data_IF_636756639540
#
_entry.id   IF_636756639540
#
_cell.length_a   1.000
_cell.length_b   1.000
_cell.length_c   1.000
_cell.angle_alpha   90.00
_cell.angle_beta   90.00
_cell.angle_gamma   90.00
#
_symmetry.space_group_name_H-M   'P 1'
#
loop_
_entity.id
_entity.type
_entity.pdbx_description
1 polymer ?
#
# COMPACT_ATOMS: atom_id res chain seq x y z
N UNK A 1 -57.71 -23.59 -13.60
CA UNK A 1 -56.77 -23.76 -13.84
C UNK A 1 -55.53 -23.05 -13.77
N UNK A 2 -54.55 -22.88 -12.88
CA UNK A 2 -53.43 -21.62 -12.75
C UNK A 2 -52.49 -22.18 -13.57
N UNK A 3 -52.05 -22.05 -14.81
CA UNK A 3 -51.23 -21.95 -14.81
C UNK A 3 -49.59 -21.24 -14.41
N UNK A 4 -48.77 -21.99 -13.63
CA UNK A 4 -47.63 -21.53 -13.24
C UNK A 4 -46.52 -21.17 -13.89
N UNK A 5 -46.51 -19.86 -13.92
CA UNK A 5 -45.49 -19.14 -14.60
C UNK A 5 -44.21 -19.83 -14.98
N UNK A 6 -43.97 -21.19 -15.74
CA UNK A 6 -42.48 -21.53 -16.10
C UNK A 6 -41.41 -20.55 -16.83
N UNK A 7 -42.48 -19.59 -17.35
CA UNK A 7 -41.11 -18.90 -17.83
C UNK A 7 -40.66 -17.83 -16.41
N UNK A 8 -41.05 -17.98 -16.17
CA UNK A 8 -39.86 -16.89 -14.64
C UNK A 8 -39.12 -17.73 -14.31
N UNK A 9 -39.66 -18.77 -13.40
CA UNK A 9 -38.49 -20.51 -13.22
C UNK A 9 -37.55 -20.51 -13.96
N UNK A 10 -37.59 -20.34 -15.51
CA UNK A 10 -36.40 -20.75 -16.27
C UNK A 10 -35.24 -19.64 -16.30
N UNK A 11 -36.24 -18.29 -16.50
CA UNK A 11 -35.12 -16.96 -15.85
C UNK A 11 -34.71 -16.84 -15.16
N UNK A 12 -34.90 -16.77 -13.72
CA UNK A 12 -34.42 -17.56 -12.78
C UNK A 12 -33.08 -18.29 -12.55
N UNK A 13 -33.69 -19.43 -13.39
CA UNK A 13 -32.27 -20.34 -13.46
C UNK A 13 -31.15 -19.74 -13.93
N UNK A 14 -31.70 -19.41 -15.20
CA UNK A 14 -30.73 -18.96 -16.06
C UNK A 14 -29.99 -17.71 -14.70
N UNK A 15 -30.44 -16.63 -14.61
CA UNK A 15 -29.41 -15.79 -13.83
C UNK A 15 -28.96 -16.60 -12.52
N UNK A 16 -29.19 -17.70 -11.94
CA UNK A 16 -28.25 -18.67 -10.78
C UNK A 16 -27.52 -18.66 -11.49
N UNK A 17 -27.21 -19.35 -12.71
CA UNK A 17 -26.27 -19.95 -13.37
C UNK A 17 -24.91 -18.95 -14.27
N UNK A 18 -25.75 -17.70 -14.25
CA UNK A 18 -24.86 -16.58 -14.61
C UNK A 18 -23.26 -15.93 -13.83
N UNK A 19 -23.96 -16.68 -12.56
CA UNK A 19 -22.60 -16.21 -11.20
C UNK A 19 -21.57 -17.39 -10.74
N UNK A 20 -22.21 -18.31 -11.78
CA UNK A 20 -21.08 -19.71 -11.52
C UNK A 20 -20.28 -20.28 -12.64
N UNK A 21 -19.26 -19.57 -12.32
CA UNK A 21 -17.66 -19.94 -13.18
C UNK A 21 -17.56 -18.99 -14.27
N UNK A 22 -16.75 -17.69 -13.30
CA UNK A 22 -15.66 -16.91 -14.11
C UNK A 22 -14.48 -17.79 -13.31
N UNK A 23 -13.76 -18.71 -14.14
CA UNK A 23 -12.62 -19.22 -13.81
C UNK A 23 -11.64 -17.79 -13.81
N UNK A 24 -11.39 -17.90 -12.53
CA UNK A 24 -10.27 -16.41 -11.99
C UNK A 24 -8.80 -17.24 -13.25
N UNK A 25 -8.62 -16.42 -14.10
CA UNK A 25 -7.50 -16.97 -14.64
C UNK A 25 -6.34 -16.68 -13.45
N UNK A 26 -5.30 -18.11 -14.15
CA UNK A 26 -4.24 -17.96 -13.23
C UNK A 26 -3.89 -16.84 -12.58
N UNK A 27 -3.71 -16.53 -11.78
CA UNK A 27 -3.73 -15.20 -10.52
C UNK A 27 -2.07 -14.75 -10.92
N UNK A 28 -1.66 -13.53 -11.75
CA UNK A 28 -0.61 -13.24 -12.21
C UNK A 28 -0.09 -12.56 -10.83
N UNK A 29 1.04 -13.50 -9.65
CA UNK A 29 1.73 -12.71 -9.18
C UNK A 29 2.69 -11.58 -9.48
N UNK A 30 1.82 -10.28 -9.05
CA UNK A 30 2.84 -9.31 -9.72
C UNK A 30 3.86 -8.52 -8.78
N UNK A 31 3.35 -9.09 -7.23
CA UNK A 31 4.36 -8.45 -6.21
C UNK A 31 5.62 -8.71 -6.20
N UNK A 32 6.07 -9.78 -7.05
CA UNK A 32 7.57 -10.12 -7.53
C UNK A 32 8.39 -9.11 -8.37
N UNK A 33 7.86 -7.96 -9.01
CA UNK A 33 8.10 -6.98 -9.43
C UNK A 33 7.97 -6.01 -8.64
N UNK A 34 7.76 -5.77 -7.75
CA UNK A 34 7.60 -4.69 -6.72
C UNK A 34 8.88 -4.28 -6.31
N UNK A 35 9.79 -3.49 -6.35
CA UNK A 35 10.76 -3.27 -5.20
C UNK A 35 10.68 -2.01 -4.39
N UNK A 36 10.31 -2.14 -3.16
CA UNK A 36 9.40 -0.58 -3.00
C UNK A 36 10.42 -0.16 -2.16
N UNK A 37 11.99 0.17 -2.55
CA UNK A 37 13.32 0.85 -2.08
C UNK A 37 13.83 1.79 -3.96
N UNK A 38 12.61 1.33 -4.42
CA UNK A 38 13.15 2.26 -5.65
C UNK A 38 13.14 3.56 -5.46
N UNK A 39 14.28 4.37 -6.14
CA UNK A 39 14.19 5.96 -5.70
C UNK A 39 14.74 6.23 -4.23
N UNK A 40 14.66 5.20 -2.92
CA UNK A 40 14.87 5.79 -1.67
C UNK A 40 16.72 6.21 -1.65
N UNK A 41 17.09 5.59 -2.56
CA UNK A 41 18.76 6.49 -2.51
C UNK A 41 19.00 7.76 -3.27
N UNK A 42 20.12 8.28 -3.38
CA UNK A 42 20.75 9.42 -4.06
C UNK A 42 19.49 10.70 -3.96
N UNK A 43 19.50 10.94 -5.08
CA UNK A 43 18.12 12.15 -5.30
C UNK A 43 16.85 11.71 -5.74
N UNK A 44 16.66 10.18 -5.37
CA UNK A 44 15.21 9.92 -5.54
C UNK A 44 13.96 10.47 -4.75
N UNK A 45 14.60 10.79 -3.95
CA UNK A 45 13.56 11.44 -2.93
C UNK A 45 12.30 10.55 -2.55
N UNK A 46 12.22 8.95 -2.56
CA UNK A 46 11.04 8.84 -1.98
C UNK A 46 11.09 7.77 -0.99
N UNK A 47 9.82 7.22 -0.95
CA UNK A 47 9.78 6.48 0.84
C UNK A 47 9.39 4.93 0.71
N UNK A 48 10.09 3.96 1.44
CA UNK A 48 9.39 2.76 0.46
C UNK A 48 8.02 2.17 1.57
N UNK A 49 6.99 3.36 1.43
CA UNK A 49 5.73 3.00 1.91
C UNK A 49 4.85 2.63 0.57
N UNK A 50 3.80 1.69 0.99
CA UNK A 50 3.06 1.38 0.40
C UNK A 50 1.73 2.35 0.24
N UNK A 51 1.15 2.61 -0.99
CA UNK A 51 0.44 4.15 -0.95
C UNK A 51 -0.61 3.68 -2.30
N UNK A 52 -1.99 3.13 -1.68
CA UNK A 52 -3.22 3.09 -2.95
C UNK A 52 -3.65 3.67 -2.86
N UNK A 53 -3.99 4.10 -4.40
CA UNK A 53 -5.07 5.33 -5.22
C UNK A 53 -5.59 6.36 -4.08
N UNK A 54 -5.51 7.61 -3.35
CA UNK A 54 -5.98 8.40 -2.99
C UNK A 54 -5.88 8.24 -1.38
N UNK A 55 -4.58 7.41 -1.18
CA UNK A 55 -4.09 7.13 0.19
C UNK A 55 -3.83 8.09 1.23
N UNK A 56 -4.63 8.44 2.26
CA UNK A 56 -3.84 9.72 3.16
C UNK A 56 -3.29 8.96 4.01
N UNK A 57 -2.78 7.73 4.45
CA UNK A 57 -2.10 7.13 5.24
C UNK A 57 -1.26 6.96 4.10
N UNK A 58 0.14 7.38 4.47
CA UNK A 58 1.58 6.68 3.78
C UNK A 58 2.65 6.07 4.63
N UNK A 59 2.57 5.57 5.68
CA UNK A 59 3.49 5.11 6.31
C UNK A 59 4.71 4.49 5.82
N UNK A 60 5.64 5.35 6.38
CA UNK A 60 6.87 4.83 5.97
C UNK A 60 8.04 5.08 7.62
N UNK A 61 9.08 3.85 7.35
CA UNK A 61 10.08 4.32 8.46
C UNK A 61 11.03 5.51 8.22
N UNK A 62 11.27 6.37 8.75
CA UNK A 62 12.11 7.73 9.40
C UNK A 62 13.26 6.97 9.56
N UNK A 63 14.47 8.25 9.21
CA UNK A 63 15.79 8.29 9.79
C UNK A 63 15.96 9.17 10.86
N UNK A 64 15.07 10.63 10.57
CA UNK A 64 15.23 11.53 11.77
C UNK A 64 15.82 12.30 11.20
N UNK A 65 16.81 12.54 10.80
CA UNK A 65 17.57 13.13 10.18
C UNK A 65 16.93 14.93 9.13
N UNK A 66 17.71 15.83 9.06
CA UNK A 66 17.32 16.61 7.90
C UNK A 66 18.35 16.85 6.78
N UNK A 67 18.21 17.31 5.41
CA UNK A 67 18.87 17.64 4.62
C UNK A 67 18.47 17.30 3.25
N UNK A 68 18.72 17.03 1.97
CA UNK A 68 18.59 16.95 1.22
C UNK A 68 18.20 15.02 0.66
N UNK A 69 18.94 14.29 1.47
CA UNK A 69 19.01 12.98 0.86
C UNK A 69 17.72 12.64 1.82
N UNK A 70 17.28 13.19 2.82
CA UNK A 70 16.14 12.79 3.84
C UNK A 70 14.71 13.47 3.14
N UNK A 71 14.47 14.37 2.55
CA UNK A 71 13.21 14.96 1.89
C UNK A 71 11.89 13.66 2.43
N UNK A 72 12.13 12.92 1.89
CA UNK A 72 11.00 12.08 2.05
C UNK A 72 10.81 11.32 3.46
N UNK A 73 11.86 11.56 4.25
CA UNK A 73 11.94 11.36 5.56
C UNK A 73 12.67 9.87 5.85
N UNK A 74 13.07 9.15 4.92
CA UNK A 74 13.76 7.90 4.44
C UNK A 74 15.26 8.35 3.12
N UNK A 75 16.30 7.55 3.70
CA UNK A 75 16.91 7.26 3.01
C UNK A 75 17.82 5.71 2.89
N UNK A 76 17.65 5.19 1.77
CA UNK A 76 18.08 3.63 1.98
C UNK A 76 19.45 3.50 2.42
N UNK A 77 20.58 4.10 2.70
CA UNK A 77 22.32 3.93 2.88
C UNK A 77 22.21 4.56 4.25
N UNK A 78 21.16 4.85 5.11
CA UNK A 78 21.41 4.97 6.39
C UNK A 78 20.97 3.82 7.20
N UNK A 79 21.86 3.52 8.06
CA UNK A 79 21.65 2.51 9.11
C UNK A 79 20.48 2.47 10.20
N UNK A 80 20.19 3.82 10.30
CA UNK A 80 19.50 4.26 11.17
C UNK A 80 17.98 4.40 11.07
N UNK A 81 16.94 3.66 11.84
CA UNK A 81 15.94 4.40 11.52
C UNK A 81 15.15 4.92 13.20
N UNK A 82 14.43 6.10 13.19
CA UNK A 82 14.10 7.20 14.34
C UNK A 82 13.26 6.49 14.64
N UNK A 83 12.56 6.05 13.74
CA UNK A 83 10.62 5.63 13.95
C UNK A 83 9.78 5.48 12.75
N UNK A 84 8.69 5.52 12.51
CA UNK A 84 7.85 5.82 11.62
C UNK A 84 6.63 6.49 11.73
N UNK A 85 6.18 7.00 10.40
CA UNK A 85 5.43 7.91 10.48
C UNK A 85 4.24 7.78 9.62
N UNK A 86 3.13 8.53 9.60
CA UNK A 86 2.15 8.64 8.79
C UNK A 86 2.12 8.71 7.14
N UNK A 87 2.91 9.80 7.14
CA UNK A 87 2.48 11.27 6.13
C UNK A 87 3.82 11.49 5.83
N UNK A 88 3.89 11.09 4.24
CA UNK A 88 5.23 11.28 3.47
C UNK A 88 4.60 12.16 2.15
N UNK A 89 5.60 12.11 1.60
CA UNK A 89 5.37 12.90 0.28
C UNK A 89 6.69 12.53 -0.82
N UNK A 90 6.67 12.09 -2.12
CA UNK A 90 7.66 11.50 -2.60
C UNK A 90 8.12 12.48 -3.80
N UNK A 91 9.27 12.61 -4.05
CA UNK A 91 9.98 13.30 -5.63
C UNK A 91 9.37 14.63 -5.24
N UNK A 92 9.27 15.11 -4.29
CA UNK A 92 9.21 16.71 -3.30
C UNK A 92 10.60 17.58 -3.32
N UNK A 93 10.82 18.69 -4.06
CA UNK A 93 12.15 19.07 -3.17
C UNK A 93 11.89 20.12 -1.55
N UNK A 94 11.16 19.46 -0.96
CA UNK A 94 11.10 20.18 0.25
C UNK A 94 10.95 18.77 1.27
N UNK A 95 11.09 19.00 2.42
CA UNK A 95 11.12 18.04 3.47
C UNK A 95 9.67 18.39 3.72
N UNK A 96 8.70 18.04 3.57
CA UNK A 96 7.25 17.79 4.41
C UNK A 96 6.42 16.36 4.83
N UNK A 97 5.70 16.75 6.00
CA UNK A 97 5.14 15.71 6.58
C UNK A 97 6.20 14.74 7.47
N UNK A 98 5.67 13.92 7.87
CA UNK A 98 6.64 12.70 8.91
C UNK A 98 6.66 13.71 10.02
N UNK A 99 5.56 14.38 10.32
CA UNK A 99 4.89 15.20 11.64
C UNK A 99 5.03 14.93 12.98
N UNK A 100 4.27 13.15 12.74
CA UNK A 100 4.42 12.35 14.41
C UNK A 100 4.82 11.28 14.14
N UNK A 101 5.61 11.08 14.80
CA UNK A 101 7.33 10.00 14.54
C UNK A 101 6.53 8.81 15.87
N UNK A 102 6.44 7.37 15.33
CA UNK A 102 6.23 6.25 16.56
C UNK A 102 7.39 5.71 16.65
N UNK A 103 7.88 5.38 17.31
CA UNK A 103 9.15 4.03 17.51
C UNK A 103 8.63 2.97 18.38
N UNK A 104 8.42 1.78 18.13
CA UNK A 104 8.18 0.54 18.56
C UNK A 104 8.77 0.48 19.56
N UNK A 105 8.82 0.24 21.04
CA UNK A 105 9.91 -0.38 21.87
C UNK A 105 9.34 -1.28 22.37
N UNK A 106 9.82 -2.94 22.87
CA UNK A 106 9.65 -4.10 23.21
C UNK A 106 10.09 -3.61 25.00
N UNK A 107 9.49 -4.84 25.86
CA UNK A 107 9.62 -4.18 26.94
C UNK A 107 11.28 -5.27 26.75
N UNK A 108 11.88 -4.55 27.59
CA UNK A 108 13.90 -5.09 27.88
C UNK A 108 12.91 -6.31 29.01
N UNK A 109 13.55 -7.00 28.96
CA UNK A 109 13.32 -8.52 30.05
C UNK A 109 14.31 -7.72 31.05
N UNK A 110 14.28 -7.46 32.39
CA UNK A 110 15.07 -7.33 33.46
C UNK A 110 16.03 -8.62 33.32
#
# INVERSE_FOLDING_TARGET
>A
MRFLPYPIAFLSIILLLSCAGRKRGKDIDFTKYVNPLIGTDWVGNTYPGATVPFGMVRLSPDNGKSGWDYIAGYYYPDTMIAGFSHTHLSGTGAGDLYDIRFMPIGKSRP
#
